data_IF_404833537823
#
_entry.id   IF_404833537823
#
_cell.length_a   1.000
_cell.length_b   1.000
_cell.length_c   1.000
_cell.angle_alpha   90.00
_cell.angle_beta   90.00
_cell.angle_gamma   90.00
#
_symmetry.space_group_name_H-M   'P 1'
#
loop_
_entity.id
_entity.type
_entity.pdbx_description
1 polymer ?
#
# COMPACT_ATOMS: atom_id res chain seq x y z
N UNK A 1 -41.46 32.59 19.23
CA UNK A 1 -41.77 31.49 18.89
C UNK A 1 -40.93 30.77 17.80
N UNK A 2 -40.24 29.71 17.98
CA UNK A 2 -39.37 29.36 17.49
C UNK A 2 -38.88 28.61 16.75
N UNK A 3 -37.96 29.14 16.07
CA UNK A 3 -37.54 28.31 14.51
C UNK A 3 -36.04 27.49 15.07
N UNK A 4 -36.10 26.11 15.92
CA UNK A 4 -35.26 25.89 16.24
C UNK A 4 -34.81 25.49 15.16
N UNK A 5 -33.81 25.44 14.56
CA UNK A 5 -32.94 24.61 13.09
C UNK A 5 -32.10 23.38 14.18
N UNK A 6 -32.95 22.33 13.89
CA UNK A 6 -32.63 20.95 13.77
C UNK A 6 -31.16 20.32 13.09
N UNK A 7 -30.30 20.41 14.55
CA UNK A 7 -29.37 19.88 14.40
C UNK A 7 -29.14 18.75 13.17
N UNK A 8 -28.42 18.70 12.32
CA UNK A 8 -28.32 17.69 11.17
C UNK A 8 -27.37 16.78 11.97
N UNK A 9 -27.80 15.14 12.30
CA UNK A 9 -27.29 14.58 12.93
C UNK A 9 -26.17 14.29 11.84
N UNK A 10 -24.75 14.46 11.97
CA UNK A 10 -23.98 13.84 10.87
C UNK A 10 -24.06 11.83 10.72
N UNK A 11 -24.92 11.52 10.03
CA UNK A 11 -24.86 10.34 9.72
C UNK A 11 -23.52 9.57 9.59
N UNK A 12 -23.02 8.74 9.90
CA UNK A 12 -21.94 7.87 9.67
C UNK A 12 -22.48 6.89 8.61
N UNK A 13 -21.62 7.33 7.56
CA UNK A 13 -22.16 7.19 6.20
C UNK A 13 -21.22 5.57 6.60
N UNK A 14 -22.06 4.31 6.27
CA UNK A 14 -21.11 3.43 5.89
C UNK A 14 -20.96 3.29 4.93
N UNK A 15 -19.88 2.33 4.81
CA UNK A 15 -18.92 2.02 3.06
C UNK A 15 -20.09 1.95 2.22
N UNK A 16 -19.96 2.54 1.50
CA UNK A 16 -20.54 2.92 0.14
C UNK A 16 -20.27 1.13 -0.88
N UNK A 17 -21.38 0.51 -1.44
CA UNK A 17 -21.09 -0.92 -2.26
C UNK A 17 -19.49 -0.26 -3.37
N UNK A 18 -19.63 0.48 -3.81
CA UNK A 18 -18.29 0.95 -4.38
C UNK A 18 -17.03 1.02 -3.72
N UNK A 19 -17.43 1.08 -2.61
CA UNK A 19 -15.88 1.00 -1.88
C UNK A 19 -15.34 0.27 -1.14
N UNK A 20 -16.70 -1.30 -0.97
CA UNK A 20 -16.72 -2.87 -0.78
C UNK A 20 -15.83 -2.91 -1.83
N UNK A 21 -16.24 -3.07 -3.50
CA UNK A 21 -15.63 -3.67 -4.38
C UNK A 21 -14.28 -2.96 -4.24
N UNK A 22 -13.73 -1.78 -4.06
CA UNK A 22 -12.21 -1.73 -4.32
C UNK A 22 -11.87 -2.28 -3.46
N UNK A 23 -12.09 -2.53 -2.31
CA UNK A 23 -11.37 -3.25 -1.23
C UNK A 23 -11.54 -4.54 -1.28
N UNK A 24 -12.46 -5.30 -1.83
CA UNK A 24 -12.43 -6.81 -2.36
C UNK A 24 -11.15 -7.22 -3.28
N UNK A 25 -11.39 -5.95 -4.80
CA UNK A 25 -10.30 -6.06 -5.44
C UNK A 25 -8.96 -6.15 -5.04
N UNK A 26 -8.61 -5.00 -4.03
CA UNK A 26 -7.42 -5.02 -3.47
C UNK A 26 -6.80 -6.03 -2.91
N UNK A 27 -7.73 -6.39 -2.30
CA UNK A 27 -7.55 -8.22 -1.55
C UNK A 27 -6.87 -9.00 -2.22
N UNK A 28 -7.79 -9.31 -3.67
CA UNK A 28 -7.85 -9.98 -4.61
C UNK A 28 -6.38 -9.69 -5.09
N UNK A 29 -5.80 -8.24 -5.31
CA UNK A 29 -4.68 -7.84 -6.30
C UNK A 29 -3.99 -8.67 -5.34
N UNK A 30 -3.70 -7.98 -3.89
CA UNK A 30 -2.31 -8.27 -2.78
C UNK A 30 -2.27 -9.66 -3.41
N UNK A 31 -3.41 -10.26 -3.00
CA UNK A 31 -3.47 -11.99 -2.73
C UNK A 31 -2.76 -12.46 -3.70
N UNK A 32 -3.08 -12.20 -4.99
CA UNK A 32 -2.20 -12.30 -6.14
C UNK A 32 -0.25 -12.23 -6.55
N UNK A 33 -0.78 -11.00 -5.90
CA UNK A 33 1.08 -10.76 -6.19
C UNK A 33 1.72 -11.31 -4.60
N UNK A 34 0.99 -11.86 -3.36
CA UNK A 34 1.50 -12.55 -2.83
C UNK A 34 1.71 -14.34 -3.05
N UNK A 35 1.31 -14.63 -4.12
CA UNK A 35 1.36 -16.20 -4.43
C UNK A 35 2.45 -16.06 -5.29
N UNK A 36 2.33 -14.58 -6.59
CA UNK A 36 3.05 -14.77 -7.58
C UNK A 36 5.04 -14.29 -7.10
N UNK A 37 4.63 -13.79 -5.66
CA UNK A 37 6.20 -13.56 -5.04
C UNK A 37 6.74 -14.69 -4.42
N UNK A 38 5.91 -15.89 -3.82
CA UNK A 38 6.29 -17.20 -3.17
C UNK A 38 6.81 -17.83 -4.44
N UNK A 39 6.13 -17.90 -5.64
CA UNK A 39 6.48 -19.06 -6.93
C UNK A 39 7.33 -18.41 -7.51
N UNK A 40 7.38 -17.60 -8.08
CA UNK A 40 8.04 -16.64 -8.90
C UNK A 40 10.00 -17.43 -9.35
N UNK A 41 10.25 -17.93 -8.62
CA UNK A 41 11.34 -18.64 -8.69
C UNK A 41 11.35 -19.94 -9.11
N UNK A 42 10.18 -20.46 -8.83
CA UNK A 42 9.77 -21.97 -9.90
C UNK A 42 8.99 -21.64 -11.06
N UNK A 43 8.79 -20.13 -11.35
CA UNK A 43 8.16 -20.06 -12.75
C UNK A 43 9.37 -20.03 -13.76
N UNK A 44 10.91 -20.08 -13.15
CA UNK A 44 11.84 -19.79 -13.99
C UNK A 44 12.39 -18.78 -14.96
N UNK A 45 11.80 -17.54 -14.08
CA UNK A 45 11.76 -16.10 -14.90
C UNK A 45 12.83 -15.54 -15.19
N UNK A 46 13.77 -15.82 -16.18
CA UNK A 46 15.50 -15.14 -16.60
C UNK A 46 15.98 -14.55 -16.05
N UNK A 47 15.27 -13.39 -15.54
CA UNK A 47 15.89 -11.86 -15.42
C UNK A 47 15.60 -12.01 -13.62
N UNK A 48 14.63 -12.89 -12.99
CA UNK A 48 15.13 -13.19 -11.31
C UNK A 48 15.77 -14.10 -10.87
N UNK A 49 16.88 -13.27 -9.85
CA UNK A 49 17.66 -14.21 -9.47
C UNK A 49 17.67 -14.89 -7.66
N UNK A 50 18.19 -15.80 -7.64
CA UNK A 50 18.43 -16.25 -6.11
C UNK A 50 18.17 -15.54 -4.89
N UNK A 51 18.44 -14.47 -5.27
CA UNK A 51 18.76 -13.31 -4.33
C UNK A 51 16.99 -12.74 -3.90
N UNK A 52 16.50 -13.40 -4.77
CA UNK A 52 14.72 -13.33 -4.40
C UNK A 52 14.06 -13.43 -2.99
N UNK A 53 14.97 -14.46 -2.79
CA UNK A 53 14.76 -14.72 -1.24
C UNK A 53 15.20 -14.22 -0.23
N UNK A 54 16.22 -13.33 -0.26
CA UNK A 54 16.24 -12.13 0.79
C UNK A 54 15.07 -10.79 0.85
N UNK A 55 14.82 -10.94 -0.28
CA UNK A 55 14.07 -9.48 -0.32
C UNK A 55 12.42 -10.06 0.32
N UNK A 56 11.74 -11.48 0.37
CA UNK A 56 10.86 -11.71 -0.19
C UNK A 56 10.19 -11.82 1.67
N UNK A 57 10.78 -11.71 2.67
CA UNK A 57 9.93 -11.06 4.07
C UNK A 57 9.67 -9.87 4.16
N UNK A 58 9.93 -8.75 3.15
CA UNK A 58 10.24 -7.45 3.70
C UNK A 58 8.40 -7.20 2.38
N UNK A 59 8.74 -8.43 1.12
CA UNK A 59 7.47 -8.29 0.19
C UNK A 59 5.85 -8.75 1.11
N UNK A 60 6.53 -9.81 1.34
CA UNK A 60 5.24 -10.72 2.25
C UNK A 60 4.61 -10.16 3.25
N UNK A 61 5.40 -9.34 4.44
CA UNK A 61 4.82 -8.22 4.97
C UNK A 61 4.21 -7.36 4.59
N UNK A 62 4.63 -6.36 3.37
CA UNK A 62 3.94 -5.37 3.09
C UNK A 62 2.83 -5.52 2.53
N UNK A 63 2.60 -6.83 1.48
CA UNK A 63 1.33 -7.22 1.22
C UNK A 63 0.18 -7.88 2.04
N UNK A 64 0.54 -8.67 2.86
CA UNK A 64 -0.24 -9.00 4.47
C UNK A 64 -0.91 -8.06 4.92
N UNK A 65 -0.14 -7.28 5.20
CA UNK A 65 -0.14 -5.89 5.56
C UNK A 65 -1.48 -5.10 5.02
N UNK A 66 -1.34 -5.22 3.48
CA UNK A 66 -2.38 -4.08 2.27
C UNK A 66 -3.39 -5.33 2.84
N UNK A 67 -3.54 -6.69 2.92
CA UNK A 67 -4.40 -7.55 2.60
C UNK A 67 -5.57 -7.42 3.99
N UNK A 68 -4.75 -7.17 5.52
CA UNK A 68 -5.58 -7.35 6.62
C UNK A 68 -5.75 -5.70 6.67
N UNK A 69 -5.15 -4.66 5.91
CA UNK A 69 -5.72 -3.27 5.53
C UNK A 69 -7.24 -3.02 5.26
N UNK A 70 -7.18 -3.60 3.94
CA UNK A 70 -8.43 -3.86 2.86
C UNK A 70 -9.56 -4.91 3.70
N UNK A 71 -9.73 -6.00 4.04
CA UNK A 71 -10.34 -6.73 5.05
C UNK A 71 -11.02 -6.33 6.40
N UNK A 72 -9.58 -5.14 6.71
CA UNK A 72 -10.29 -4.41 8.03
C UNK A 72 -11.45 -3.47 7.82
N UNK A 73 -11.33 -2.63 6.40
CA UNK A 73 -11.80 -1.85 5.79
C UNK A 73 -13.34 -2.04 5.51
N UNK A 74 -13.42 -3.01 5.15
CA UNK A 74 -15.01 -3.80 4.84
C UNK A 74 -15.98 -3.85 6.25
N UNK A 75 -15.11 -4.42 7.23
CA UNK A 75 -15.95 -4.55 8.91
C UNK A 75 -15.70 -2.59 9.42
N UNK A 76 -15.15 -2.12 9.07
CA UNK A 76 -15.14 -0.73 9.78
C UNK A 76 -14.57 0.11 9.27
N UNK A 77 -15.16 0.97 9.35
CA UNK A 77 -15.30 2.12 8.60
C UNK A 77 -15.26 3.89 9.25
N UNK A 78 -13.94 3.60 10.13
CA UNK A 78 -13.45 5.02 10.68
C UNK A 78 -12.34 5.62 10.03
N UNK A 79 -12.71 7.04 8.91
CA UNK A 79 -11.41 8.16 8.61
C UNK A 79 -10.24 8.06 8.95
N UNK A 80 -10.25 7.95 10.39
CA UNK A 80 -8.85 8.08 11.01
C UNK A 80 -7.92 6.97 11.47
N UNK A 81 -8.82 5.78 11.16
CA UNK A 81 -8.47 4.04 10.99
C UNK A 81 -8.03 3.97 9.71
N UNK A 82 -8.49 4.59 8.32
CA UNK A 82 -8.15 4.35 7.01
C UNK A 82 -6.37 4.69 7.08
N UNK A 83 -6.83 6.64 7.82
CA UNK A 83 -5.67 7.24 7.18
C UNK A 83 -4.48 6.56 8.00
N UNK A 84 -4.31 6.02 9.59
CA UNK A 84 -3.50 5.42 9.95
C UNK A 84 -2.72 4.08 9.26
N UNK A 85 -3.89 3.27 8.88
CA UNK A 85 -3.05 1.66 8.17
C UNK A 85 -2.80 2.35 6.99
N UNK A 86 -3.39 3.37 6.25
CA UNK A 86 -2.51 3.85 4.93
C UNK A 86 -1.20 4.28 5.02
N UNK A 87 -0.53 5.11 5.88
CA UNK A 87 0.52 5.34 6.60
C UNK A 87 1.60 4.12 6.79
N UNK A 88 0.93 3.10 7.66
CA UNK A 88 1.64 1.77 8.26
C UNK A 88 1.72 0.81 6.83
N UNK A 89 0.42 0.78 6.32
CA UNK A 89 0.94 -0.38 5.12
C UNK A 89 1.62 0.71 3.68
N UNK A 90 1.72 2.07 3.62
CA UNK A 90 2.69 2.79 2.70
C UNK A 90 4.29 2.60 2.98
N UNK A 91 4.39 2.95 4.70
CA UNK A 91 5.61 2.73 5.20
C UNK A 91 6.22 1.03 4.75
N UNK A 92 5.22 0.10 5.28
CA UNK A 92 5.95 -1.08 4.88
C UNK A 92 6.13 -1.73 2.99
N UNK A 93 4.71 -1.33 2.31
CA UNK A 93 5.63 -0.58 0.76
C UNK A 93 6.67 0.15 0.50
N UNK A 94 7.34 0.93 1.23
CA UNK A 94 8.23 1.35 1.01
C UNK A 94 9.58 1.00 1.47
N UNK A 95 9.47 0.23 2.95
CA UNK A 95 10.31 -0.77 3.33
C UNK A 95 10.77 -1.76 2.28
N UNK A 96 9.77 -2.56 1.75
CA UNK A 96 9.96 -3.49 0.37
C UNK A 96 10.24 -3.16 -0.65
N UNK A 97 10.16 -1.96 -0.84
CA UNK A 97 10.92 -1.26 -2.46
C UNK A 97 12.52 -0.91 -2.00
N UNK A 98 12.74 -0.21 -0.54
CA UNK A 98 14.42 -0.36 -0.04
C UNK A 98 15.25 -1.01 0.07
N UNK A 99 14.16 -2.41 0.24
CA UNK A 99 14.87 -3.85 0.37
C UNK A 99 15.08 -4.29 -0.86
N UNK A 100 14.30 -4.16 -1.95
CA UNK A 100 14.38 -4.78 -3.21
C UNK A 100 15.35 -3.95 -3.96
N UNK A 101 15.86 -2.41 -3.59
CA UNK A 101 16.44 -1.80 -4.29
C UNK A 101 18.07 -1.52 -3.86
N UNK A 102 18.07 -2.47 -2.90
CA UNK A 102 19.30 -2.72 -1.78
C UNK A 102 19.91 -4.17 -2.53
N UNK A 103 19.23 -4.91 -2.32
CA UNK A 103 19.53 -6.32 -2.57
C UNK A 103 19.33 -6.38 -4.47
N UNK A 104 18.70 -5.81 -5.11
CA UNK A 104 18.27 -6.13 -6.38
C UNK A 104 18.34 -7.31 -7.43
N UNK A 105 17.41 -8.37 -6.73
CA UNK A 105 17.58 -9.70 -7.22
C UNK A 105 16.73 -9.71 -9.27
N UNK A 106 17.66 -8.86 -9.57
CA UNK A 106 17.57 -8.70 -11.27
C UNK A 106 18.81 -9.08 -11.97
N UNK A 107 18.89 -9.90 -13.24
CA UNK A 107 19.88 -9.73 -13.59
C UNK A 107 19.21 -9.39 -15.14
N UNK A 108 19.32 -8.02 -15.15
CA UNK A 108 19.13 -8.15 -16.61
C UNK A 108 20.28 -7.65 -17.35
N UNK A 109 20.10 -8.13 -19.15
CA UNK A 109 21.09 -8.13 -20.25
C UNK A 109 21.57 -7.04 -20.72
N UNK A 110 21.54 -5.87 -19.88
CA UNK A 110 22.26 -4.27 -19.71
C UNK A 110 22.04 -3.40 -18.77
N UNK A 111 23.47 -3.51 -18.44
CA UNK A 111 23.30 -2.08 -17.35
C UNK A 111 22.77 -0.91 -17.80
N UNK A 112 22.43 -0.25 -18.66
CA UNK A 112 21.73 0.88 -19.25
C UNK A 112 19.82 0.63 -18.73
N UNK A 113 19.46 -1.04 -19.00
CA UNK A 113 18.24 -0.99 -18.60
C UNK A 113 17.91 -1.39 -16.63
N UNK A 114 19.43 -1.55 -16.22
CA UNK A 114 19.45 -1.93 -14.73
C UNK A 114 19.56 -0.92 -14.27
N UNK A 115 20.36 0.28 -14.41
CA UNK A 115 19.90 1.70 -14.08
C UNK A 115 19.01 2.34 -14.03
N UNK A 116 17.82 2.24 -15.29
CA UNK A 116 16.80 2.84 -15.32
C UNK A 116 15.75 2.57 -14.24
N UNK A 117 15.99 0.98 -14.73
CA UNK A 117 15.05 0.20 -13.25
C UNK A 117 15.21 0.95 -11.83
N UNK A 118 16.65 0.23 -11.43
CA UNK A 118 17.12 1.60 -10.35
C UNK A 118 16.64 3.10 -10.43
N UNK A 119 16.75 3.88 -10.87
CA UNK A 119 16.28 4.93 -10.98
C UNK A 119 14.22 5.25 -10.82
N UNK A 120 14.02 4.02 -12.07
CA UNK A 120 12.74 4.16 -11.53
C UNK A 120 12.21 3.91 -10.46
N UNK A 121 12.66 3.02 -9.64
CA UNK A 121 12.24 2.80 -8.43
C UNK A 121 12.61 4.00 -7.29
N UNK A 122 14.13 4.23 -7.69
CA UNK A 122 14.06 5.47 -6.67
C UNK A 122 13.05 6.72 -7.04
N UNK A 123 12.43 7.37 -8.14
CA UNK A 123 11.12 7.70 -8.51
C UNK A 123 9.97 7.57 -7.90
N UNK A 124 9.95 5.98 -7.80
CA UNK A 124 8.91 5.82 -7.07
C UNK A 124 8.44 5.44 -5.75
N UNK A 125 10.28 5.31 -5.01
CA UNK A 125 9.78 5.33 -3.55
C UNK A 125 9.97 7.11 -2.98
N UNK A 126 10.61 8.02 -4.03
CA UNK A 126 10.27 9.33 -3.57
C UNK A 126 8.84 9.48 -3.71
N UNK A 127 7.84 9.45 -4.80
CA UNK A 127 6.67 9.48 -4.87
C UNK A 127 5.69 8.70 -3.91
N UNK A 128 6.05 7.82 -2.97
CA UNK A 128 5.64 6.96 -1.86
C UNK A 128 5.58 7.63 -0.75
N UNK A 129 6.83 8.16 -1.09
CA UNK A 129 7.38 9.08 0.31
C UNK A 129 6.54 10.19 0.76
N UNK A 130 6.22 10.70 -0.18
CA UNK A 130 5.30 11.78 -0.55
C UNK A 130 3.93 12.03 -0.19
N UNK A 131 4.22 10.46 -0.92
CA UNK A 131 2.47 10.50 -0.37
C UNK A 131 2.32 10.08 1.35
N UNK A 132 2.94 9.03 1.64
CA UNK A 132 3.33 9.12 3.02
C UNK A 132 3.13 10.00 3.74
N UNK A 133 3.67 11.59 3.79
CA UNK A 133 4.14 12.58 3.77
C UNK A 133 2.80 13.25 4.19
N UNK A 134 2.14 13.12 2.92
CA UNK A 134 0.63 14.00 2.33
C UNK A 134 0.03 13.35 3.32
N UNK A 135 -0.44 12.33 3.59
CA UNK A 135 -1.51 11.28 4.19
C UNK A 135 -0.99 11.60 5.82
N UNK A 136 0.11 11.75 6.49
CA UNK A 136 0.27 12.26 7.67
C UNK A 136 -0.30 13.41 7.91
N UNK A 137 0.03 14.96 6.89
CA UNK A 137 -0.36 16.01 6.60
C UNK A 137 -1.86 16.28 7.40
N UNK A 138 -2.65 15.45 6.24
CA UNK A 138 -3.84 15.26 6.03
C UNK A 138 -4.58 14.66 7.65
N UNK A 139 -3.82 13.57 8.10
CA UNK A 139 -3.66 12.85 9.89
C UNK A 139 -3.99 14.13 10.65
N UNK A 140 -2.96 15.08 10.61
CA UNK A 140 -2.78 15.96 11.49
C UNK A 140 -3.47 17.50 11.40
N UNK A 141 -4.05 17.80 10.14
CA UNK A 141 -4.84 18.83 10.30
C UNK A 141 -6.25 18.55 10.20
N UNK A 142 -6.41 17.39 9.61
CA UNK A 142 -8.13 16.99 9.36
C UNK A 142 -8.85 16.44 11.48
N UNK A 143 -7.71 16.75 12.78
CA UNK A 143 -7.78 16.60 13.90
C UNK A 143 -8.02 17.93 13.74
N UNK A 144 -8.20 19.09 13.06
CA UNK A 144 -8.05 20.37 14.13
C UNK A 144 -9.20 21.33 13.44
N UNK A 145 -10.14 20.58 12.93
CA UNK A 145 -11.69 21.36 12.26
C UNK A 145 -12.73 20.24 13.40
N UNK A 146 -11.96 19.57 14.04
CA UNK A 146 -13.55 19.05 15.21
C UNK A 146 -13.45 19.68 16.64
#
# INVERSE_FOLDING_TARGET
MSAVTVNEFSTVRGPSAASRVGYAVAILVNTGLLYAADNILRWNVPFITGDWVDILWAVRLSLVAGIMANAMYIVYDADWFRHLTGIVTGALALLSMAVTYTVFPFHLPSEFIAEVMRLGMLAAMLGLTIAIIAGLVHLLLGQREA
#
